data_IF_561829193510
#
_entry.id   IF_561829193510
#
_cell.length_a   1.000
_cell.length_b   1.000
_cell.length_c   1.000
_cell.angle_alpha   90.00
_cell.angle_beta   90.00
_cell.angle_gamma   90.00
#
_symmetry.space_group_name_H-M   'P 1'
#
loop_
_entity.id
_entity.type
_entity.pdbx_description
1 polymer ?
#
# COMPACT_ATOMS: atom_id res chain seq x y z
N UNK A 1 20.13 2.78 -0.04
CA UNK A 1 19.44 3.56 0.37
C UNK A 1 18.12 3.22 -0.80
N UNK A 2 17.40 2.59 -0.84
CA UNK A 2 16.72 2.37 -2.49
C UNK A 2 14.91 1.57 -1.97
N UNK A 3 14.94 1.20 -0.54
CA UNK A 3 13.73 0.68 0.42
C UNK A 3 12.51 1.14 0.17
N UNK A 4 12.51 2.69 0.32
CA UNK A 4 11.10 3.57 -0.43
C UNK A 4 10.43 3.35 -1.72
N UNK A 5 11.33 3.19 -2.97
CA UNK A 5 11.26 3.25 -3.70
C UNK A 5 10.49 1.64 -4.31
N UNK A 6 10.93 0.63 -3.49
CA UNK A 6 10.48 -0.56 -3.41
C UNK A 6 8.95 -1.07 -2.94
N UNK A 7 8.70 0.01 -1.80
CA UNK A 7 7.08 0.10 -1.41
C UNK A 7 6.49 0.38 -2.85
N UNK A 8 6.85 1.34 -3.21
CA UNK A 8 5.67 2.09 -3.99
C UNK A 8 5.80 1.33 -5.36
N UNK A 9 6.86 0.67 -5.94
CA UNK A 9 6.87 -0.63 -6.62
C UNK A 9 5.80 -1.62 -6.04
N UNK A 10 6.23 -2.20 -4.98
CA UNK A 10 5.49 -3.09 -5.14
C UNK A 10 3.55 -2.75 -4.37
N UNK A 11 3.64 -1.59 -4.23
CA UNK A 11 2.13 -1.22 -3.83
C UNK A 11 1.64 -0.88 -5.69
N UNK A 12 1.91 -0.24 -6.64
CA UNK A 12 1.51 -0.22 -7.49
C UNK A 12 1.16 -2.18 -8.57
N UNK A 13 2.75 -2.60 -8.63
CA UNK A 13 2.19 -3.92 -8.74
C UNK A 13 0.89 -4.98 -8.11
N UNK A 14 0.33 -4.72 -7.15
CA UNK A 14 -0.94 -4.28 -6.52
C UNK A 14 -1.67 -4.43 -6.72
N UNK A 15 -2.12 -3.07 -7.52
CA UNK A 15 -3.12 -2.44 -8.06
C UNK A 15 -3.74 -0.92 -6.83
N UNK A 16 -2.79 -0.90 -6.18
CA UNK A 16 -3.08 0.42 -5.42
C UNK A 16 -2.59 1.88 -6.24
N UNK A 17 -4.07 2.42 -5.97
CA UNK A 17 -3.73 3.94 -6.30
C UNK A 17 -2.64 5.23 -5.92
N UNK A 18 -2.32 6.31 -6.41
CA UNK A 18 -1.40 6.94 -5.49
C UNK A 18 -1.38 7.21 -4.52
N UNK A 19 -2.77 7.52 -3.95
CA UNK A 19 -3.06 8.13 -2.53
C UNK A 19 -2.87 6.83 -1.70
N UNK A 20 -3.32 5.40 -2.19
CA UNK A 20 -3.25 3.91 -1.39
C UNK A 20 -1.95 3.90 -1.04
N UNK A 21 -1.44 4.25 -2.07
CA UNK A 21 0.67 3.58 -2.10
C UNK A 21 0.87 4.48 -0.85
N UNK A 22 0.87 5.94 -1.10
CA UNK A 22 1.46 6.47 -0.12
C UNK A 22 0.57 6.68 1.03
N UNK A 23 -0.16 6.02 0.93
CA UNK A 23 -0.74 5.36 2.66
C UNK A 23 -0.23 3.95 3.16
N UNK A 24 0.19 3.56 2.39
CA UNK A 24 0.65 1.64 2.70
C UNK A 24 1.87 1.88 2.69
N UNK A 25 3.52 2.87 2.21
CA UNK A 25 4.55 3.34 2.02
C UNK A 25 4.63 3.73 3.78
N UNK A 26 3.48 4.74 4.03
CA UNK A 26 4.16 5.27 5.23
C UNK A 26 3.34 4.07 6.23
N UNK A 27 2.20 3.16 6.11
CA UNK A 27 1.55 2.07 7.23
C UNK A 27 2.67 1.32 7.42
N UNK A 28 2.99 0.80 6.38
CA UNK A 28 4.43 -0.46 6.36
C UNK A 28 5.91 -0.35 6.22
N UNK A 29 6.41 1.12 6.60
CA UNK A 29 7.62 1.72 6.60
C UNK A 29 8.74 0.47 7.09
N UNK A 30 8.54 -0.21 7.66
CA UNK A 30 9.66 -1.26 8.40
C UNK A 30 9.25 -2.94 6.94
N UNK A 31 8.53 -2.59 6.79
CA UNK A 31 8.19 -3.77 5.79
C UNK A 31 8.95 -3.71 4.28
N UNK A 32 9.76 -4.42 3.59
CA UNK A 32 9.90 -4.72 2.30
C UNK A 32 8.73 -5.21 1.37
N UNK A 33 8.19 -5.50 1.33
CA UNK A 33 6.86 -5.95 1.25
C UNK A 33 5.56 -5.98 1.68
N UNK A 34 4.23 -5.34 0.97
CA UNK A 34 3.26 -5.26 1.17
C UNK A 34 2.24 -6.49 1.36
N UNK A 35 1.28 -6.52 2.35
CA UNK A 35 0.46 -7.56 2.80
C UNK A 35 0.03 -8.36 1.19
N UNK A 36 -0.19 -8.85 0.83
CA UNK A 36 -0.66 -9.69 -0.14
C UNK A 36 -2.75 -9.21 -0.56
N UNK A 37 -3.23 -9.15 0.74
CA UNK A 37 -4.31 -8.82 1.02
C UNK A 37 -4.69 -6.92 1.19
N UNK A 38 -3.52 -6.09 0.88
CA UNK A 38 -3.58 -4.98 1.14
C UNK A 38 -4.45 -4.19 0.30
N UNK A 39 -5.06 -4.40 -0.55
CA UNK A 39 -6.51 -4.55 -1.20
C UNK A 39 -7.25 -4.56 -0.21
N UNK A 40 -7.76 -5.72 0.23
CA UNK A 40 -9.03 -5.72 0.98
C UNK A 40 -8.57 -5.19 2.41
N UNK A 41 -7.63 -5.32 2.47
CA UNK A 41 -7.89 -4.20 3.99
C UNK A 41 -8.04 -2.58 3.35
N UNK A 42 -7.41 -2.08 2.44
CA UNK A 42 -8.03 -0.84 1.97
C UNK A 42 -9.42 -0.48 1.74
N UNK A 43 -9.99 -1.64 1.00
CA UNK A 43 -11.78 -1.60 1.16
C UNK A 43 -12.28 -1.69 2.32
N UNK A 44 -11.77 -2.74 3.58
CA UNK A 44 -12.42 -3.01 4.36
C UNK A 44 -11.64 -1.16 5.92
N UNK A 45 -10.83 -0.80 5.37
CA UNK A 45 -10.51 0.36 5.92
C UNK A 45 -11.27 1.90 5.48
N UNK A 46 -11.23 2.02 4.33
CA UNK A 46 -12.10 3.15 3.63
C UNK A 46 -13.91 2.60 3.30
N UNK A 47 -14.05 1.64 3.42
CA UNK A 47 -15.51 1.15 3.01
C UNK A 47 -16.90 2.21 3.47
N UNK A 48 -16.56 3.00 4.27
CA UNK A 48 -17.37 4.11 4.96
C UNK A 48 -17.57 5.27 3.44
N UNK A 49 -16.57 5.30 2.74
CA UNK A 49 -16.80 6.29 1.95
C UNK A 49 -17.14 6.16 0.54
N UNK A 50 -18.14 5.72 0.48
CA UNK A 50 -19.00 5.75 -0.94
C UNK A 50 -20.12 7.29 -0.60
#
# INVERSE_FOLDING_TARGET
>A
FSTRSERFMDAYRKGLDGVQATWAAKRYRGHRMLPRNILELFDRFFQGKK
#
